data_IF_595812327049
#
_entry.id   IF_595812327049
#
_cell.length_a   1.000
_cell.length_b   1.000
_cell.length_c   1.000
_cell.angle_alpha   90.00
_cell.angle_beta   90.00
_cell.angle_gamma   90.00
#
_symmetry.space_group_name_H-M   'P 1'
#
loop_
_entity.id
_entity.type
_entity.pdbx_description
1 polymer ?
#
# COMPACT_ATOMS: atom_id res chain seq x y z
N UNK A 1 43.50 38.94 51.10
CA UNK A 1 44.24 38.66 49.59
C UNK A 1 43.48 37.89 49.28
N UNK A 2 43.15 37.48 48.19
CA UNK A 2 41.98 36.51 47.20
C UNK A 2 42.79 36.56 45.81
N UNK A 3 43.13 34.78 45.52
CA UNK A 3 43.45 34.62 44.27
C UNK A 3 42.79 33.89 43.37
N UNK A 4 41.62 33.91 43.03
CA UNK A 4 40.56 33.29 42.84
C UNK A 4 39.96 33.29 41.02
N UNK A 5 40.56 34.43 40.16
CA UNK A 5 40.32 35.32 39.35
C UNK A 5 41.39 34.98 38.13
N UNK A 6 42.15 34.00 37.92
CA UNK A 6 42.82 33.70 36.84
C UNK A 6 42.58 32.44 36.30
N UNK A 7 41.38 31.41 36.37
CA UNK A 7 42.29 29.97 35.83
C UNK A 7 40.42 30.29 35.03
N UNK A 8 39.91 31.26 35.00
CA UNK A 8 38.82 31.14 34.04
C UNK A 8 38.94 31.52 32.32
N UNK A 9 39.98 32.02 32.15
CA UNK A 9 40.06 33.01 30.98
C UNK A 9 40.97 31.68 29.87
N UNK A 10 41.59 30.72 30.23
CA UNK A 10 42.33 30.13 29.74
C UNK A 10 42.00 28.70 28.73
N UNK A 11 40.29 28.47 29.27
CA UNK A 11 39.44 27.54 28.77
C UNK A 11 38.67 27.81 27.37
N UNK A 12 38.46 29.46 27.31
CA UNK A 12 38.21 30.09 26.38
C UNK A 12 38.67 29.91 25.02
N UNK A 13 40.12 29.65 25.12
CA UNK A 13 40.62 29.91 23.57
C UNK A 13 40.74 28.53 23.08
N UNK A 14 40.63 27.55 23.28
CA UNK A 14 40.82 25.80 22.73
C UNK A 14 39.39 26.14 21.86
N UNK A 15 38.49 26.79 21.80
CA UNK A 15 37.45 26.24 20.87
C UNK A 15 37.02 27.03 19.59
N UNK A 16 38.03 27.00 19.11
CA UNK A 16 38.42 27.90 18.23
C UNK A 16 39.54 27.31 16.55
N UNK A 17 39.19 25.96 16.34
CA UNK A 17 39.52 25.70 14.82
C UNK A 17 39.16 24.00 15.08
N UNK A 18 38.07 23.60 14.87
CA UNK A 18 37.47 22.73 13.79
C UNK A 18 37.14 23.28 12.71
N UNK A 19 37.24 23.85 12.04
CA UNK A 19 36.90 23.75 10.51
C UNK A 19 36.22 22.98 9.93
N UNK A 20 35.02 22.26 9.90
CA UNK A 20 34.76 21.48 8.85
C UNK A 20 35.29 21.66 7.97
N UNK A 21 36.30 19.85 7.12
CA UNK A 21 36.73 20.41 5.70
C UNK A 21 35.64 20.39 4.47
N UNK A 22 35.11 20.83 3.73
CA UNK A 22 33.98 20.95 2.92
C UNK A 22 34.50 19.68 2.19
N UNK A 23 33.19 18.61 2.15
CA UNK A 23 33.01 18.10 1.82
C UNK A 23 33.34 17.92 -0.18
N UNK A 24 34.37 17.56 -0.48
CA UNK A 24 34.73 18.02 -2.15
C UNK A 24 33.49 17.35 -3.31
N UNK A 25 32.84 16.42 -2.43
CA UNK A 25 31.92 15.51 -3.39
C UNK A 25 30.69 15.88 -2.41
N UNK A 26 30.13 16.90 -1.76
CA UNK A 26 28.85 17.24 -1.67
C UNK A 26 27.83 17.61 -3.03
N UNK A 27 27.99 17.73 -4.09
CA UNK A 27 27.24 17.74 -5.41
C UNK A 27 26.95 15.91 -5.40
N UNK A 28 27.72 15.46 -5.41
CA UNK A 28 28.05 13.90 -5.88
C UNK A 28 26.95 13.13 -4.80
N UNK A 29 27.16 13.58 -3.21
CA UNK A 29 26.45 12.71 -2.05
C UNK A 29 24.92 13.63 -2.38
N UNK A 30 24.66 15.01 -2.36
CA UNK A 30 22.98 15.48 -2.49
C UNK A 30 22.66 14.83 -4.21
N UNK A 31 23.28 14.37 -5.03
CA UNK A 31 22.94 14.20 -6.31
C UNK A 31 22.26 12.38 -5.69
N UNK A 32 23.32 11.55 -5.00
CA UNK A 32 22.80 10.31 -4.73
C UNK A 32 21.49 10.53 -3.72
N UNK A 33 21.45 11.69 -2.89
CA UNK A 33 20.82 11.90 -1.67
C UNK A 33 19.25 12.03 -2.78
N UNK A 34 19.65 12.76 -4.01
CA UNK A 34 17.79 13.13 -4.53
C UNK A 34 17.83 12.24 -5.61
N UNK A 35 18.70 10.97 -6.04
CA UNK A 35 18.65 9.52 -6.45
C UNK A 35 17.83 8.91 -5.25
N UNK A 36 18.11 8.62 -4.28
CA UNK A 36 17.84 8.23 -3.23
C UNK A 36 16.47 8.98 -2.38
N UNK A 37 16.06 9.82 -3.30
CA UNK A 37 14.55 11.04 -2.46
C UNK A 37 13.46 9.72 -3.13
N UNK A 38 13.29 8.38 -2.49
CA UNK A 38 12.56 7.84 -2.54
C UNK A 38 11.41 8.47 -1.98
N UNK A 39 10.16 9.00 -3.04
CA UNK A 39 9.30 9.83 -2.16
C UNK A 39 8.70 9.32 -1.41
N UNK A 40 8.42 9.70 -0.69
CA UNK A 40 7.86 8.98 1.07
C UNK A 40 6.50 8.82 0.57
N UNK A 41 6.16 8.18 0.52
CA UNK A 41 4.54 8.07 0.63
C UNK A 41 3.75 7.96 2.02
N UNK A 42 2.15 9.02 1.77
CA UNK A 42 2.18 9.55 3.11
C UNK A 42 1.10 8.11 3.43
N UNK A 43 0.68 8.11 4.71
CA UNK A 43 -0.11 6.93 5.37
C UNK A 43 -1.63 7.02 4.18
N UNK A 44 -1.65 8.21 3.73
CA UNK A 44 -3.40 8.23 3.16
C UNK A 44 -3.70 8.08 1.70
N UNK A 45 -2.22 8.11 1.22
CA UNK A 45 -1.55 8.33 -0.32
C UNK A 45 -1.49 6.60 -0.28
N UNK A 46 -0.62 5.70 0.44
CA UNK A 46 -0.64 4.21 0.63
C UNK A 46 -1.82 4.05 0.93
N UNK A 47 -3.18 4.00 1.41
CA UNK A 47 -4.65 3.19 1.49
C UNK A 47 -5.36 3.91 -0.24
N UNK A 48 -5.18 5.15 -0.15
CA UNK A 48 -6.06 5.62 -1.47
C UNK A 48 -5.47 5.00 -3.12
N UNK A 49 -3.89 4.36 -2.92
CA UNK A 49 -3.39 3.53 -3.72
C UNK A 49 -3.52 2.38 -4.06
N UNK A 50 -3.51 1.78 -2.69
CA UNK A 50 -4.17 0.02 -2.71
C UNK A 50 -5.73 0.08 -2.74
N UNK A 51 -6.72 0.86 -2.23
CA UNK A 51 -7.75 1.03 -3.02
C UNK A 51 -7.45 1.05 -5.10
N UNK A 52 -6.79 2.03 -5.27
CA UNK A 52 -7.19 1.97 -6.75
C UNK A 52 -6.09 0.85 -7.14
N UNK A 53 -5.22 0.37 -6.87
CA UNK A 53 -5.12 -1.00 -7.43
C UNK A 53 -5.89 -2.13 -7.23
N UNK A 54 -6.35 -2.43 -6.60
CA UNK A 54 -7.58 -3.40 -5.64
C UNK A 54 -8.65 -3.55 -6.51
N UNK A 55 -9.46 -2.17 -6.80
CA UNK A 55 -10.34 -1.77 -7.47
C UNK A 55 -10.43 -1.85 -9.21
N UNK A 56 -9.12 -1.63 -9.72
CA UNK A 56 -8.77 -1.53 -10.69
C UNK A 56 -8.39 -2.93 -11.27
N UNK A 57 -8.19 -3.78 -10.25
CA UNK A 57 -7.88 -5.39 -10.70
C UNK A 57 -9.16 -6.02 -10.71
N UNK A 58 -9.93 -5.49 -9.95
CA UNK A 58 -11.36 -6.80 -9.95
C UNK A 58 -12.01 -5.95 -11.32
N UNK A 59 -12.00 -4.70 -11.60
CA UNK A 59 -13.05 -4.32 -12.90
C UNK A 59 -11.80 -5.17 -14.07
N UNK A 60 -10.77 -5.46 -14.24
CA UNK A 60 -10.06 -6.10 -15.34
C UNK A 60 -10.56 -7.61 -15.38
N UNK A 61 -10.26 -8.23 -14.03
CA UNK A 61 -10.78 -9.48 -13.44
C UNK A 61 -12.40 -9.63 -14.56
N UNK A 62 -13.20 -8.84 -14.28
CA UNK A 62 -14.76 -8.87 -14.41
C UNK A 62 -14.79 -8.95 -15.78
N UNK A 63 -14.37 -7.81 -16.24
CA UNK A 63 -14.42 -7.59 -17.79
C UNK A 63 -13.88 -8.66 -18.54
N UNK A 64 -12.85 -9.52 -17.82
CA UNK A 64 -12.55 -10.83 -18.65
C UNK A 64 -13.12 -11.82 -18.58
N UNK A 65 -13.62 -11.88 -17.26
CA UNK A 65 -14.81 -12.86 -16.95
C UNK A 65 -15.85 -12.84 -17.68
N UNK A 66 -16.30 -11.77 -17.83
CA UNK A 66 -17.84 -11.22 -18.66
C UNK A 66 -17.43 -11.48 -20.28
N UNK A 67 -16.17 -10.82 -20.65
CA UNK A 67 -16.16 -11.43 -22.25
C UNK A 67 -15.95 -13.37 -22.57
N UNK A 68 -15.00 -14.06 -21.45
CA UNK A 68 -15.04 -15.22 -21.60
C UNK A 68 -16.62 -15.95 -21.43
N UNK A 69 -17.43 -15.66 -20.67
CA UNK A 69 -18.83 -16.07 -20.21
C UNK A 69 -19.35 -15.60 -21.79
N UNK A 70 -19.65 -14.82 -21.97
CA UNK A 70 -20.45 -14.41 -23.41
C UNK A 70 -19.77 -15.61 -24.29
N UNK A 71 -18.20 -15.84 -24.78
CA UNK A 71 -17.84 -16.85 -25.71
C UNK A 71 -18.54 -18.18 -25.30
N UNK A 72 -18.26 -18.48 -23.65
CA UNK A 72 -18.77 -20.00 -23.70
C UNK A 72 -19.78 -20.09 -22.44
N UNK A 73 -20.82 -19.74 -22.38
CA UNK A 73 -22.07 -19.54 -21.67
C UNK A 73 -22.04 -20.10 -20.71
N UNK A 74 -22.05 -21.72 -21.00
CA UNK A 74 -21.99 -22.99 -20.23
C UNK A 74 -20.97 -23.42 -19.14
N UNK A 75 -19.89 -22.42 -19.70
CA UNK A 75 -18.83 -23.04 -18.44
C UNK A 75 -18.95 -22.49 -17.35
N UNK A 76 -19.07 -22.97 -16.30
CA UNK A 76 -18.87 -23.09 -15.05
C UNK A 76 -17.77 -22.29 -14.40
N UNK A 77 -16.50 -22.96 -14.68
CA UNK A 77 -15.51 -22.57 -14.07
C UNK A 77 -14.94 -21.24 -14.45
N UNK A 78 -15.95 -20.57 -15.41
CA UNK A 78 -15.17 -18.76 -15.82
C UNK A 78 -16.02 -17.83 -14.51
N UNK A 79 -16.74 -18.62 -13.56
CA UNK A 79 -17.62 -18.10 -13.06
C UNK A 79 -16.61 -17.51 -11.67
N UNK A 80 -15.23 -18.89 -11.41
CA UNK A 80 -14.10 -18.08 -10.13
C UNK A 80 -13.39 -17.49 -10.61
N UNK A 81 -13.08 -16.61 -10.34
CA UNK A 81 -12.31 -15.29 -10.34
C UNK A 81 -10.53 -15.97 -10.40
N UNK A 82 -9.87 -16.73 -9.83
CA UNK A 82 -9.19 -17.63 -10.26
C UNK A 82 -8.46 -18.31 -11.37
N UNK A 83 -9.93 -17.96 -12.25
CA UNK A 83 -9.15 -18.60 -13.75
C UNK A 83 -8.93 -17.31 -14.88
N UNK A 84 -8.83 -16.17 -14.37
CA UNK A 84 -8.80 -14.88 -15.05
C UNK A 84 -7.20 -14.22 -15.08
N UNK A 85 -6.84 -14.31 -16.06
CA UNK A 85 -5.47 -13.81 -16.65
C UNK A 85 -5.25 -12.50 -15.85
N UNK A 86 -5.57 -12.05 -15.71
CA UNK A 86 -5.63 -10.51 -14.85
C UNK A 86 -5.44 -10.47 -13.39
N UNK A 87 -5.87 -12.04 -12.76
CA UNK A 87 -5.84 -12.22 -11.64
C UNK A 87 -4.10 -12.91 -11.39
N UNK A 88 -3.72 -13.66 -12.18
CA UNK A 88 -2.64 -13.86 -12.23
C UNK A 88 -1.41 -13.07 -13.04
N UNK A 89 -1.96 -11.88 -13.50
CA UNK A 89 -0.89 -10.99 -13.54
C UNK A 89 -0.53 -9.80 -12.37
N UNK A 90 -1.81 -9.94 -11.73
CA UNK A 90 -1.92 -9.12 -10.09
C UNK A 90 -1.44 -10.34 -9.52
N UNK A 91 -0.73 -11.06 -9.26
CA UNK A 91 0.12 -12.35 -8.28
C UNK A 91 1.26 -11.53 -8.77
N UNK A 92 1.53 -12.02 -10.50
CA UNK A 92 3.21 -11.65 -10.52
C UNK A 92 3.61 -10.03 -10.24
N UNK A 93 2.74 -8.92 -11.02
CA UNK A 93 3.55 -7.75 -10.17
C UNK A 93 3.11 -7.07 -9.42
N UNK A 94 2.67 -7.46 -8.43
CA UNK A 94 2.29 -6.87 -7.36
C UNK A 94 2.49 -7.94 -5.82
N UNK A 95 2.97 -9.13 -6.30
CA UNK A 95 3.27 -10.52 -5.40
C UNK A 95 1.87 -10.56 -4.26
N UNK A 96 0.57 -9.76 -4.79
CA UNK A 96 -0.54 -9.93 -3.67
C UNK A 96 -1.24 -11.14 -4.16
N UNK A 97 -2.59 -11.08 -3.12
CA UNK A 97 -3.29 -12.45 -3.28
C UNK A 97 -4.65 -11.59 -2.81
N UNK A 98 -5.75 -11.86 -4.27
CA UNK A 98 -7.12 -11.79 -4.22
C UNK A 98 -7.70 -13.23 -3.55
N UNK A 99 -8.63 -12.89 -2.38
CA UNK A 99 -10.20 -13.41 -1.85
C UNK A 99 -11.33 -12.79 -2.06
N UNK A 100 -12.36 -13.88 -2.34
CA UNK A 100 -13.48 -13.38 -1.84
C UNK A 100 -13.81 -14.51 -0.62
N UNK A 101 -14.51 -13.99 0.49
CA UNK A 101 -14.66 -14.80 1.44
C UNK A 101 -16.02 -14.26 1.90
N UNK A 102 -16.68 -15.23 1.83
CA UNK A 102 -18.52 -15.63 1.79
C UNK A 102 -18.98 -16.57 3.01
N UNK A 103 -17.87 -16.95 3.16
CA UNK A 103 -18.88 -17.98 4.74
C UNK A 103 -18.61 -17.28 5.72
N UNK A 104 -19.68 -17.28 6.81
CA UNK A 104 -19.41 -16.89 8.03
C UNK A 104 -18.19 -17.08 9.03
N UNK A 105 -17.65 -18.32 8.84
CA UNK A 105 -16.36 -18.67 9.78
C UNK A 105 -15.54 -17.54 9.09
N UNK A 106 -15.00 -17.21 7.90
CA UNK A 106 -14.20 -16.63 7.36
C UNK A 106 -14.13 -15.34 7.74
N UNK A 107 -15.99 -14.73 7.75
CA UNK A 107 -15.94 -13.58 7.00
C UNK A 107 -15.63 -12.96 9.34
N UNK A 108 -16.21 -13.69 10.17
CA UNK A 108 -16.12 -14.04 11.94
C UNK A 108 -13.82 -13.54 12.06
N UNK A 109 -13.16 -14.68 10.74
CA UNK A 109 -11.81 -14.31 11.61
C UNK A 109 -11.23 -13.43 10.66
N UNK A 110 -11.79 -12.48 9.77
CA UNK A 110 -11.78 -11.21 9.42
C UNK A 110 -11.60 -10.56 10.04
N UNK A 111 -12.92 -10.28 10.67
CA UNK A 111 -13.25 -9.26 11.38
C UNK A 111 -12.67 -9.01 12.51
N UNK A 112 -12.42 -10.31 13.28
CA UNK A 112 -11.13 -10.14 14.30
C UNK A 112 -9.58 -9.89 13.86
N UNK A 113 -8.96 -10.06 12.89
CA UNK A 113 -7.92 -9.78 12.30
C UNK A 113 -8.11 -8.38 11.92
N UNK A 114 -8.96 -7.63 11.77
CA UNK A 114 -9.53 -5.97 11.42
C UNK A 114 -8.87 -5.51 12.93
N UNK A 115 -9.74 -5.93 13.61
CA UNK A 115 -10.00 -5.40 15.03
C UNK A 115 -8.16 -5.52 15.85
N UNK A 116 -7.98 -6.60 15.82
CA UNK A 116 -6.66 -6.86 16.05
C UNK A 116 -5.80 -5.78 15.55
N UNK A 117 -5.69 -5.38 13.91
CA UNK A 117 -5.11 -4.40 13.46
C UNK A 117 -5.39 -3.15 13.80
N UNK A 118 -6.69 -2.81 14.30
CA UNK A 118 -7.46 -1.51 14.80
C UNK A 118 -6.16 -1.45 16.08
N UNK A 119 -6.27 -2.09 17.51
CA UNK A 119 -5.60 -2.36 18.10
C UNK A 119 -3.94 -1.22 18.12
N UNK A 120 -3.39 -1.95 17.27
CA UNK A 120 -2.44 -1.05 16.20
C UNK A 120 -2.05 0.07 15.80
N UNK A 121 -3.10 1.03 15.78
CA UNK A 121 -3.43 1.96 14.99
C UNK A 121 -2.54 1.85 13.59
N UNK A 122 -3.15 0.76 13.03
CA UNK A 122 -2.60 -0.23 11.57
C UNK A 122 -3.75 0.33 10.35
N UNK A 123 -5.11 1.02 11.06
CA UNK A 123 -5.86 1.45 9.94
C UNK A 123 -5.37 2.52 9.00
N UNK A 124 -4.98 2.47 7.51
CA UNK A 124 -4.28 3.45 6.85
C UNK A 124 -5.64 4.48 6.73
N UNK A 125 -6.93 4.27 6.31
CA UNK A 125 -8.05 4.62 6.10
C UNK A 125 -8.57 5.76 7.40
N UNK A 126 -9.69 7.06 7.42
CA UNK A 126 -9.97 7.82 8.28
C UNK A 126 -10.60 6.37 9.14
N UNK A 127 -10.78 6.32 10.37
CA UNK A 127 -11.66 5.62 10.99
C UNK A 127 -13.09 5.60 11.15
N UNK A 128 -13.55 5.42 9.94
CA UNK A 128 -14.92 5.44 9.86
C UNK A 128 -16.15 4.36 10.26
N UNK A 129 -15.39 3.44 10.70
CA UNK A 129 -15.91 1.68 11.53
C UNK A 129 -16.30 1.13 10.49
N UNK A 130 -16.53 1.67 9.02
CA UNK A 130 -17.28 1.19 7.47
C UNK A 130 -16.34 0.63 7.10
N UNK A 131 -16.49 -0.23 6.22
CA UNK A 131 -15.27 -0.40 4.76
C UNK A 131 -16.16 0.08 3.74
N UNK A 132 -15.02 0.62 2.35
CA UNK A 132 -13.71 0.12 2.13
C UNK A 132 -12.89 0.20 3.61
N UNK A 133 -12.20 -0.73 3.93
CA UNK A 133 -10.94 -0.33 5.19
C UNK A 133 -9.64 -0.75 4.60
N UNK A 134 -8.76 -0.08 5.05
CA UNK A 134 -7.41 -0.62 4.52
C UNK A 134 -6.50 -0.20 5.76
N UNK A 135 -5.32 -1.68 5.74
CA UNK A 135 -4.27 -2.01 6.89
C UNK A 135 -3.17 -2.06 6.59
N UNK A 136 -2.17 -1.96 7.64
CA UNK A 136 -1.04 -2.35 7.23
C UNK A 136 -0.73 -3.40 8.41
N UNK A 137 -0.29 -4.24 7.70
CA UNK A 137 0.00 -5.39 9.18
C UNK A 137 1.34 -5.07 9.78
N UNK A 138 1.36 -6.12 11.06
CA UNK A 138 3.04 -6.05 11.34
C UNK A 138 3.76 -6.36 10.06
N UNK A 139 3.71 -7.12 9.46
CA UNK A 139 4.86 -8.02 8.39
C UNK A 139 4.83 -6.73 7.33
N UNK A 140 4.78 -5.11 7.24
CA UNK A 140 4.69 -4.71 6.64
C UNK A 140 4.04 -5.21 5.02
N UNK A 141 3.05 -6.06 5.42
CA UNK A 141 1.88 -5.73 3.94
C UNK A 141 0.70 -4.88 4.09
N UNK A 142 -0.33 -4.93 2.76
CA UNK A 142 -1.27 -3.90 3.11
C UNK A 142 -2.27 -5.05 2.86
N UNK A 143 -3.38 -4.65 3.93
CA UNK A 143 -4.60 -6.07 3.91
C UNK A 143 -5.57 -4.58 3.67
N UNK A 144 -6.35 -4.51 2.39
CA UNK A 144 -7.36 -3.77 1.83
C UNK A 144 -8.63 -4.86 1.63
N UNK A 145 -10.21 -4.47 2.14
CA UNK A 145 -11.31 -5.09 2.51
C UNK A 145 -12.57 -4.51 1.95
N UNK A 146 -13.27 -4.77 1.23
CA UNK A 146 -14.27 -4.30 0.68
C UNK A 146 -15.40 -5.01 0.81
N UNK A 147 -16.52 -4.91 0.70
CA UNK A 147 -18.22 -5.61 0.41
C UNK A 147 -18.22 -5.90 -0.98
N UNK A 148 -18.40 -7.19 -1.07
CA UNK A 148 -18.96 -7.65 -2.75
C UNK A 148 -20.53 -6.83 -2.45
N UNK A 149 -20.55 -6.03 -4.08
CA UNK A 149 -21.50 -5.38 -4.26
C UNK A 149 -22.10 -6.40 -5.45
N UNK A 150 -24.03 -6.72 -5.44
CA UNK A 150 -24.81 -7.55 -6.17
C UNK A 150 -24.13 -7.37 -7.63
N UNK A 151 -23.68 -6.20 -8.16
CA UNK A 151 -23.22 -5.94 -9.83
C UNK A 151 -22.21 -6.59 -10.33
N UNK A 152 -21.55 -7.20 -8.84
CA UNK A 152 -19.92 -7.73 -9.46
C UNK A 152 -20.20 -9.59 -8.91
N UNK A 153 -21.63 -10.02 -8.94
CA UNK A 153 -21.55 -11.15 -8.93
C UNK A 153 -21.92 -11.72 -10.14
N UNK A 154 -20.88 -12.62 -10.97
CA UNK A 154 -20.58 -12.41 -12.36
C UNK A 154 -21.48 -14.26 -12.83
N UNK A 155 -22.00 -15.22 -11.34
CA UNK A 155 -22.76 -15.76 -11.92
C UNK A 155 -23.68 -15.84 -10.13
N UNK A 156 -24.96 -16.54 -10.60
CA UNK A 156 -25.95 -15.95 -9.77
C UNK A 156 -24.84 -17.18 -8.06
N UNK A 157 -24.84 -16.66 -7.10
CA UNK A 157 -24.75 -17.46 -5.84
C UNK A 157 -25.94 -18.23 -5.86
N UNK A 158 -25.38 -19.74 -5.77
CA UNK A 158 -26.59 -21.32 -5.57
C UNK A 158 -27.60 -20.32 -4.55
N UNK A 159 -28.79 -20.31 -4.77
CA UNK A 159 -30.11 -19.59 -4.08
C UNK A 159 -30.26 -20.97 -2.98
N UNK A 160 -29.43 -20.40 -1.79
CA UNK A 160 -29.23 -21.00 -0.53
C UNK A 160 -30.43 -20.00 0.41
N UNK A 161 -31.86 -20.56 0.72
CA UNK A 161 -32.77 -19.87 0.86
C UNK A 161 -32.15 -19.05 2.62
N UNK A 162 -31.72 -17.97 2.57
CA UNK A 162 -31.69 -16.91 3.77
C UNK A 162 -31.78 -15.51 3.76
N UNK A 163 -33.26 -15.05 4.18
CA UNK A 163 -33.56 -14.23 4.43
C UNK A 163 -32.55 -12.71 4.17
N UNK A 164 -33.27 -11.87 3.69
CA UNK A 164 -33.04 -10.66 3.43
C UNK A 164 -31.41 -9.74 3.74
N UNK A 165 -31.00 -9.16 4.08
CA UNK A 165 -29.33 -8.66 4.13
C UNK A 165 -28.46 -9.89 4.08
N UNK A 166 -28.17 -10.30 3.45
CA UNK A 166 -27.27 -11.34 3.27
C UNK A 166 -25.87 -10.35 2.78
N UNK A 167 -24.73 -9.83 3.50
CA UNK A 167 -23.72 -9.52 3.11
C UNK A 167 -23.14 -10.48 1.85
N UNK A 168 -22.81 -10.36 0.60
CA UNK A 168 -22.40 -11.08 -0.53
C UNK A 168 -21.19 -11.88 -0.65
N UNK A 169 -20.17 -11.09 1.14
CA UNK A 169 -19.03 -11.87 1.60
C UNK A 169 -18.17 -10.56 1.41
N UNK A 170 -16.79 -10.65 1.08
CA UNK A 170 -16.31 -9.60 1.51
C UNK A 170 -14.93 -9.58 0.16
N UNK A 171 -14.50 -9.02 -0.22
CA UNK A 171 -13.09 -9.09 -1.36
C UNK A 171 -11.98 -8.43 -0.08
N UNK A 172 -10.92 -9.13 -0.36
CA UNK A 172 -10.27 -9.21 0.57
C UNK A 172 -8.20 -9.31 -0.08
N UNK A 173 -7.58 -8.05 -0.30
CA UNK A 173 -6.55 -7.79 -1.00
C UNK A 173 -5.44 -7.39 0.14
N UNK A 174 -4.71 -8.53 0.03
CA UNK A 174 -3.04 -8.22 0.51
C UNK A 174 -1.66 -8.52 -0.56
N UNK A 175 -1.25 -7.71 -0.31
CA UNK A 175 0.03 -7.52 -0.97
C UNK A 175 0.94 -6.87 -0.51
N UNK A 176 3.03 -6.93 -0.76
CA UNK A 176 3.21 -6.21 0.19
C UNK A 176 3.21 -4.79 -0.48
N UNK A 177 3.58 -3.92 0.94
CA UNK A 177 4.09 -2.61 0.98
C UNK A 177 4.64 -2.50 -0.03
N UNK A 178 6.43 -2.59 -0.11
CA UNK A 178 7.17 -2.08 -0.42
C UNK A 178 6.46 -1.98 -2.32
N UNK A 179 6.48 -3.13 -2.97
CA UNK A 179 5.88 -3.30 -4.25
C UNK A 179 5.09 -2.07 -4.30
N UNK A 180 3.91 -1.99 -3.82
CA UNK A 180 3.41 -0.40 -4.08
C UNK A 180 3.89 0.54 -4.20
N UNK A 181 4.90 0.89 -3.54
CA UNK A 181 5.88 2.02 -3.55
C UNK A 181 6.84 1.77 -4.39
N UNK A 182 7.48 0.71 -4.83
CA UNK A 182 8.10 0.40 -5.95
C UNK A 182 7.62 0.92 -7.25
N UNK A 183 6.12 0.20 -7.47
CA UNK A 183 5.85 0.49 -9.13
C UNK A 183 5.40 2.39 -8.89
N UNK A 184 5.12 2.80 -7.83
CA UNK A 184 4.64 4.24 -7.69
C UNK A 184 5.97 5.30 -7.84
N UNK A 185 7.00 5.17 -6.96
CA UNK A 185 8.52 6.01 -6.92
C UNK A 185 9.39 5.81 -7.74
N UNK A 186 9.37 4.78 -8.29
CA UNK A 186 10.05 4.72 -10.10
C UNK A 186 9.66 5.38 -11.29
N UNK A 187 9.80 6.70 -10.85
CA UNK A 187 9.42 7.49 -12.25
C UNK A 187 9.85 8.87 -11.87
N UNK A 188 10.91 9.37 -11.16
CA UNK A 188 11.48 10.60 -11.40
C UNK A 188 12.75 10.55 -12.02
N UNK A 189 12.90 10.76 -13.12
CA UNK A 189 13.39 11.23 -14.36
C UNK A 189 14.35 12.34 -13.67
N UNK A 190 15.85 12.46 -13.91
CA UNK A 190 16.35 13.47 -13.15
C UNK A 190 15.80 14.59 -13.72
N UNK A 191 16.01 15.35 -13.13
CA UNK A 191 15.94 17.12 -14.07
C UNK A 191 17.13 17.08 -14.32
N UNK A 192 17.28 17.94 -16.09
CA UNK A 192 18.62 18.45 -16.56
C UNK A 192 19.15 19.34 -15.68
N UNK A 193 20.15 19.39 -15.30
CA UNK A 193 20.83 20.16 -14.26
C UNK A 193 20.99 21.50 -15.31
N UNK A 194 20.03 22.44 -14.73
CA UNK A 194 20.17 23.99 -15.32
C UNK A 194 21.60 24.25 -15.31
N UNK A 195 22.42 24.18 -16.03
CA UNK A 195 23.86 24.95 -16.42
C UNK A 195 23.95 26.18 -15.49
N UNK A 196 24.88 26.51 -14.78
CA UNK A 196 25.50 27.92 -14.88
C UNK A 196 24.85 29.08 -15.65
N UNK A 197 23.92 29.69 -15.72
CA UNK A 197 23.74 30.91 -16.73
C UNK A 197 25.07 31.54 -16.18
N UNK A 198 25.90 31.45 -16.60
CA UNK A 198 27.16 32.91 -17.20
C UNK A 198 26.43 33.79 -17.79
#
# INVERSE_FOLDING_TARGET
MKPILFCSILIAIFSFSCKPKPLDNLKEVALTVEENKVKRMSRHQIAAETQRVADSVLTVIKAEQQQKLTQNPNDVALCLFTTADAYFMFQKKYNGRLQQLQSASEIKALQAEMENLRQYRNELSEPAGNFPATFQTLTDSLLYVRPVKAEELICAPEKNDVGAEQHLGYWVFRMPKQKLIEIKTVKVKPKPAKGPNW
#
